data_IF_203024087841
#
_entry.id   IF_203024087841
#
_cell.length_a   1.000
_cell.length_b   1.000
_cell.length_c   1.000
_cell.angle_alpha   90.00
_cell.angle_beta   90.00
_cell.angle_gamma   90.00
#
_symmetry.space_group_name_H-M   'P 1'
#
loop_
_entity.id
_entity.type
_entity.pdbx_description
1 polymer ?
#
# COMPACT_ATOMS: atom_id res chain seq x y z
N UNK A 1 -29.15 -0.28 -10.42
CA UNK A 1 -29.12 -0.27 -11.52
C UNK A 1 -27.25 -0.95 -11.63
N UNK A 2 -26.71 -1.48 -12.45
CA UNK A 2 -25.37 -2.36 -12.92
C UNK A 2 -24.29 -0.61 -13.30
N UNK A 3 -23.37 -0.75 -12.97
CA UNK A 3 -22.84 0.43 -14.01
C UNK A 3 -22.81 0.21 -14.97
N UNK A 4 -22.90 -1.03 -15.40
CA UNK A 4 -22.40 -1.36 -17.31
C UNK A 4 -23.69 -0.72 -17.73
N UNK A 5 -25.57 -1.32 -17.04
CA UNK A 5 -26.66 -1.11 -18.07
C UNK A 5 -27.09 0.75 -17.72
N UNK A 6 -26.48 1.38 -17.03
CA UNK A 6 -26.45 2.96 -16.86
C UNK A 6 -25.56 3.31 -17.74
N UNK A 7 -24.65 2.90 -18.07
CA UNK A 7 -23.73 3.26 -19.33
C UNK A 7 -23.81 3.14 -20.55
N UNK A 8 -24.54 1.46 -20.95
CA UNK A 8 -25.42 1.15 -22.06
C UNK A 8 -26.10 2.38 -21.91
N UNK A 9 -27.27 2.54 -21.25
CA UNK A 9 -28.33 3.31 -21.24
C UNK A 9 -27.98 4.85 -22.02
N UNK A 10 -26.92 5.37 -21.51
CA UNK A 10 -26.32 6.49 -21.44
C UNK A 10 -26.14 6.43 -23.12
N UNK A 11 -25.48 5.37 -23.62
CA UNK A 11 -24.68 5.51 -24.80
C UNK A 11 -25.62 5.42 -26.04
N UNK A 12 -26.73 4.45 -25.52
CA UNK A 12 -27.72 4.17 -26.62
C UNK A 12 -29.01 5.12 -27.09
N UNK A 13 -28.71 6.17 -25.74
CA UNK A 13 -29.69 7.15 -25.82
C UNK A 13 -28.73 8.23 -26.74
N UNK A 14 -27.35 8.43 -26.27
CA UNK A 14 -26.71 9.83 -26.85
C UNK A 14 -26.36 9.45 -28.93
N UNK A 15 -26.70 8.28 -28.89
CA UNK A 15 -25.93 7.49 -30.67
C UNK A 15 -27.78 7.20 -31.41
N UNK A 16 -28.41 7.41 -30.42
CA UNK A 16 -29.95 7.06 -30.55
C UNK A 16 -30.10 5.64 -31.67
N UNK A 17 -29.56 4.88 -31.10
CA UNK A 17 -29.72 3.92 -31.60
C UNK A 17 -30.92 3.15 -31.42
N UNK A 18 -31.16 2.08 -32.58
CA UNK A 18 -32.65 1.47 -33.05
C UNK A 18 -32.52 -0.10 -32.24
N UNK A 19 -32.95 -0.21 -30.93
CA UNK A 19 -32.76 -1.38 -30.16
C UNK A 19 -33.22 -2.96 -30.68
N UNK A 20 -34.09 -2.71 -31.43
CA UNK A 20 -34.05 -3.97 -32.56
C UNK A 20 -32.97 -4.05 -33.43
N UNK A 21 -32.88 -3.25 -33.59
CA UNK A 21 -31.35 -3.38 -34.80
C UNK A 21 -30.03 -4.11 -34.14
N UNK A 22 -30.15 -3.43 -32.24
CA UNK A 22 -28.98 -3.71 -31.87
C UNK A 22 -29.06 -5.56 -31.34
N UNK A 23 -30.52 -6.05 -30.64
CA UNK A 23 -30.90 -6.93 -30.37
C UNK A 23 -30.39 -8.01 -31.25
N UNK A 24 -30.97 -7.87 -32.75
CA UNK A 24 -30.83 -8.86 -33.64
C UNK A 24 -29.60 -8.68 -34.42
N UNK A 25 -28.61 -7.81 -34.34
CA UNK A 25 -26.85 -7.61 -34.22
C UNK A 25 -26.48 -8.70 -33.72
N UNK A 26 -27.19 -8.47 -31.62
CA UNK A 26 -26.39 -9.02 -30.64
C UNK A 26 -27.08 -10.67 -31.13
N UNK A 27 -27.92 -10.80 -31.56
CA UNK A 27 -28.43 -12.52 -31.72
C UNK A 27 -29.44 -12.71 -30.56
N UNK A 28 -29.95 -11.69 -29.84
CA UNK A 28 -30.92 -11.87 -28.86
C UNK A 28 -31.51 -11.42 -29.47
N UNK A 29 -33.43 -11.85 -28.61
CA UNK A 29 -34.25 -11.25 -28.47
C UNK A 29 -34.71 -9.64 -27.32
N UNK A 30 -35.79 -9.13 -28.39
CA UNK A 30 -35.78 -7.70 -27.89
C UNK A 30 -35.79 -7.52 -26.28
N UNK A 31 -36.87 -8.49 -25.74
CA UNK A 31 -36.74 -8.26 -24.16
C UNK A 31 -35.77 -8.25 -23.81
N UNK A 32 -35.08 -9.15 -23.98
CA UNK A 32 -33.35 -9.63 -23.36
C UNK A 32 -32.57 -7.94 -23.37
N UNK A 33 -32.19 -7.69 -24.43
CA UNK A 33 -31.73 -6.27 -24.79
C UNK A 33 -32.77 -5.28 -23.69
N UNK A 34 -33.83 -5.16 -23.72
CA UNK A 34 -34.22 -4.38 -23.06
C UNK A 34 -34.07 -4.35 -21.30
N UNK A 35 -33.60 -5.84 -20.94
CA UNK A 35 -33.59 -6.39 -19.88
C UNK A 35 -32.25 -6.01 -19.25
N UNK A 36 -31.05 -5.84 -20.52
CA UNK A 36 -29.76 -5.50 -20.37
C UNK A 36 -29.49 -3.80 -19.88
N UNK A 37 -30.07 -3.10 -20.72
CA UNK A 37 -30.25 -1.84 -20.54
C UNK A 37 -30.92 -1.27 -19.51
N UNK A 38 -31.97 -1.73 -19.25
CA UNK A 38 -32.68 -1.29 -17.77
C UNK A 38 -31.90 -2.21 -16.54
N UNK A 39 -30.70 -2.66 -16.92
CA UNK A 39 -30.24 -3.51 -15.53
C UNK A 39 -30.77 -4.69 -14.65
N UNK A 40 -32.01 -5.14 -15.61
CA UNK A 40 -32.38 -5.83 -14.66
C UNK A 40 -31.78 -7.38 -14.90
N UNK A 41 -30.72 -7.56 -16.06
CA UNK A 41 -30.12 -8.64 -16.45
C UNK A 41 -28.75 -8.14 -16.49
N UNK A 42 -27.56 -8.86 -16.32
CA UNK A 42 -26.30 -8.14 -16.47
C UNK A 42 -25.94 -8.98 -17.84
N UNK A 43 -25.06 -8.77 -18.96
CA UNK A 43 -24.26 -9.56 -20.15
C UNK A 43 -23.95 -10.71 -19.84
N UNK A 44 -24.01 -11.77 -20.19
CA UNK A 44 -23.63 -13.33 -20.00
C UNK A 44 -22.61 -13.25 -20.74
N UNK A 45 -21.79 -12.82 -21.32
CA UNK A 45 -20.36 -12.88 -22.36
C UNK A 45 -19.71 -11.76 -22.65
N UNK A 46 -18.53 -12.00 -22.33
CA UNK A 46 -17.88 -10.23 -23.08
C UNK A 46 -17.92 -10.47 -24.79
N UNK A 47 -18.42 -11.40 -25.20
CA UNK A 47 -18.76 -11.93 -26.84
C UNK A 47 -19.70 -10.69 -26.88
N UNK A 48 -20.80 -10.74 -26.13
CA UNK A 48 -22.10 -10.07 -26.11
C UNK A 48 -21.45 -8.50 -26.26
N UNK A 49 -20.84 -8.03 -25.12
CA UNK A 49 -20.31 -6.81 -24.96
C UNK A 49 -19.57 -6.19 -26.17
N UNK A 50 -18.97 -7.06 -26.77
CA UNK A 50 -18.36 -6.73 -27.97
C UNK A 50 -19.15 -6.41 -29.25
N UNK A 51 -20.39 -7.49 -29.15
CA UNK A 51 -21.05 -6.93 -30.57
C UNK A 51 -21.71 -5.75 -30.28
N UNK A 52 -22.09 -5.48 -29.02
CA UNK A 52 -22.31 -4.62 -28.31
C UNK A 52 -21.48 -3.34 -29.05
N UNK A 53 -20.81 -2.97 -28.16
CA UNK A 53 -19.37 -1.81 -28.91
C UNK A 53 -19.34 -1.63 -30.38
N UNK A 54 -18.99 -2.85 -31.03
CA UNK A 54 -19.74 -2.73 -32.73
C UNK A 54 -20.27 -2.36 -33.10
N UNK A 55 -21.67 -2.96 -32.88
CA UNK A 55 -22.83 -2.07 -33.18
C UNK A 55 -23.14 -0.23 -33.05
N UNK A 56 -22.31 -0.02 -31.97
CA UNK A 56 -22.97 1.02 -31.77
C UNK A 56 -21.77 1.92 -31.76
N UNK A 57 -20.66 1.40 -32.64
CA UNK A 57 -19.52 2.52 -33.10
C UNK A 57 -18.72 3.01 -32.27
N UNK A 58 -18.54 2.69 -30.95
CA UNK A 58 -17.81 3.13 -29.81
C UNK A 58 -16.85 3.45 -30.23
N UNK A 59 -16.10 4.56 -29.83
CA UNK A 59 -14.56 5.12 -30.25
C UNK A 59 -13.64 4.03 -28.99
N UNK A 60 -12.79 4.14 -29.07
CA UNK A 60 -11.65 3.39 -28.25
C UNK A 60 -11.63 3.77 -26.73
N UNK A 61 -12.21 5.13 -26.14
CA UNK A 61 -12.48 5.69 -24.99
C UNK A 61 -13.78 5.00 -24.11
N UNK A 62 -15.07 4.97 -25.36
CA UNK A 62 -16.25 4.86 -25.03
C UNK A 62 -16.00 3.00 -24.75
N UNK A 63 -15.45 2.46 -25.91
CA UNK A 63 -15.41 0.94 -25.39
C UNK A 63 -14.63 0.61 -24.25
N UNK A 64 -13.57 1.27 -23.70
CA UNK A 64 -13.04 0.92 -22.61
C UNK A 64 -13.75 1.19 -21.48
N UNK A 65 -14.63 2.47 -21.37
CA UNK A 65 -15.11 2.57 -20.29
C UNK A 65 -16.51 1.55 -19.66
N UNK A 66 -17.17 0.95 -21.09
CA UNK A 66 -18.30 -0.17 -21.22
C UNK A 66 -17.65 -1.67 -20.49
N UNK A 67 -16.43 -1.84 -21.27
CA UNK A 67 -15.47 -2.74 -20.57
C UNK A 67 -14.89 -3.41 -19.33
N UNK A 68 -14.95 -2.21 -18.96
CA UNK A 68 -14.48 -1.73 -17.50
C UNK A 68 -15.63 -1.84 -16.64
N UNK A 69 -16.88 -0.99 -17.20
CA UNK A 69 -18.30 -1.47 -16.62
C UNK A 69 -18.37 -2.35 -16.34
N UNK A 70 -18.25 -3.63 -17.57
CA UNK A 70 -19.00 -4.86 -17.53
C UNK A 70 -17.96 -5.46 -16.56
N UNK A 71 -16.95 -5.64 -16.64
CA UNK A 71 -15.75 -6.63 -15.76
C UNK A 71 -16.25 -6.17 -14.34
N UNK A 72 -16.79 -5.12 -13.13
CA UNK A 72 -17.01 -4.20 -12.51
C UNK A 72 -18.39 -5.00 -11.68
N UNK A 73 -18.93 -4.91 -13.07
CA UNK A 73 -20.23 -5.55 -12.66
C UNK A 73 -20.33 -7.55 -12.53
N UNK A 74 -19.35 -8.05 -13.59
CA UNK A 74 -19.50 -9.72 -13.43
C UNK A 74 -18.67 -9.68 -12.43
N UNK A 75 -17.20 -8.98 -11.79
CA UNK A 75 -16.55 -9.70 -10.74
C UNK A 75 -16.60 -9.19 -9.19
N UNK A 76 -18.16 -7.87 -9.36
CA UNK A 76 -18.03 -7.08 -7.74
C UNK A 76 -16.63 -5.82 -7.73
N UNK A 77 -16.64 -4.88 -7.35
CA UNK A 77 -16.42 -3.34 -7.39
C UNK A 77 -14.85 -4.00 -6.79
N UNK A 78 -15.07 -4.47 -5.31
CA UNK A 78 -14.07 -5.10 -4.90
C UNK A 78 -12.39 -6.14 -5.65
N UNK A 79 -13.27 -7.18 -6.03
CA UNK A 79 -12.71 -8.14 -6.82
C UNK A 79 -11.84 -6.90 -8.14
N UNK A 80 -12.44 -6.69 -8.89
CA UNK A 80 -12.36 -5.85 -9.86
C UNK A 80 -10.84 -4.80 -9.83
N UNK A 81 -11.09 -4.21 -8.49
CA UNK A 81 -10.22 -2.93 -8.62
C UNK A 81 -8.56 -3.73 -7.72
N UNK A 82 -9.04 -4.61 -7.08
CA UNK A 82 -7.91 -5.61 -6.23
C UNK A 82 -7.15 -6.05 -7.68
N UNK A 83 -7.61 -6.52 -8.46
CA UNK A 83 -6.90 -7.53 -9.66
C UNK A 83 -5.86 -6.56 -10.46
N UNK A 84 -6.96 -5.40 -10.84
CA UNK A 84 -5.70 -3.86 -11.07
C UNK A 84 -4.38 -3.30 -10.24
N UNK A 85 -4.68 -3.19 -9.12
CA UNK A 85 -3.62 -2.96 -8.24
C UNK A 85 -2.50 -4.17 -8.24
N UNK A 86 -2.73 -5.61 -8.34
CA UNK A 86 -2.25 -6.38 -8.65
C UNK A 86 -1.68 -6.36 -10.21
N UNK A 87 -2.15 -6.16 -11.21
CA UNK A 87 -1.47 -5.70 -12.55
C UNK A 87 -0.45 -4.53 -12.44
N UNK A 88 -1.18 -3.69 -12.11
CA UNK A 88 -0.06 -2.76 -11.90
C UNK A 88 0.87 -3.01 -11.07
N UNK A 89 1.29 -3.24 -9.71
CA UNK A 89 2.03 -3.28 -9.15
C UNK A 89 3.43 -4.92 -9.98
N UNK A 90 2.75 -5.33 -11.28
CA UNK A 90 3.21 -6.32 -11.41
C UNK A 90 4.21 -5.53 -12.64
N UNK A 91 3.37 -4.51 -13.68
CA UNK A 91 3.90 -4.12 -14.57
C UNK A 91 4.97 -2.60 -14.24
N UNK A 92 4.73 -2.45 -12.72
CA UNK A 92 5.62 -1.14 -12.38
C UNK A 92 6.83 -2.09 -11.10
N UNK A 93 6.83 -3.37 -11.37
CA UNK A 93 7.87 -3.96 -10.73
C UNK A 93 9.44 -3.05 -10.20
N UNK A 94 10.02 -3.28 -11.43
CA UNK A 94 11.28 -2.68 -11.64
C UNK A 94 11.22 -1.37 -11.33
N UNK A 95 10.03 -0.36 -11.29
CA UNK A 95 10.55 0.84 -11.11
C UNK A 95 10.10 1.11 -9.17
N UNK A 96 9.58 0.28 -8.74
CA UNK A 96 9.04 0.03 -7.09
C UNK A 96 10.43 -0.60 -6.80
N UNK A 97 11.14 -1.57 -6.85
CA UNK A 97 12.40 -2.46 -6.67
C UNK A 97 13.90 -0.89 -6.64
N UNK A 98 13.42 0.13 -7.39
CA UNK A 98 14.62 0.59 -7.91
C UNK A 98 13.90 2.66 -7.30
N UNK A 99 13.22 2.62 -6.81
CA UNK A 99 12.71 4.45 -6.48
C UNK A 99 13.55 4.72 -7.07
N UNK A 100 13.20 6.31 -7.77
CA UNK A 100 14.17 7.17 -7.82
C UNK A 100 14.92 7.92 -6.99
N UNK A 101 16.11 8.10 -6.60
CA UNK A 101 16.62 8.47 -5.22
C UNK A 101 16.29 9.84 -5.45
N UNK A 102 14.95 9.58 -4.33
CA UNK A 102 14.50 11.25 -3.72
C UNK A 102 15.60 12.16 -3.49
N UNK A 103 15.79 13.08 -4.17
CA UNK A 103 17.27 14.13 -4.02
C UNK A 103 17.11 14.25 -2.52
N UNK A 104 18.27 14.11 -1.55
CA UNK A 104 18.31 14.52 -0.35
C UNK A 104 18.66 16.16 -0.44
N UNK A 105 17.80 16.41 -0.89
CA UNK A 105 17.68 17.90 -0.99
C UNK A 105 16.80 18.38 0.56
N UNK A 106 16.11 17.51 1.36
CA UNK A 106 15.64 17.02 2.69
C UNK A 106 17.00 16.87 3.18
N UNK A 107 18.23 17.39 3.39
CA UNK A 107 19.01 17.49 4.81
C UNK A 107 18.23 18.12 5.94
N UNK A 108 17.51 17.87 5.91
CA UNK A 108 16.28 18.92 6.95
C UNK A 108 17.65 18.56 7.80
N UNK A 109 18.19 20.11 8.81
CA UNK A 109 19.02 20.11 9.61
C UNK A 109 18.52 19.15 10.72
N UNK A 110 18.48 18.19 10.87
CA UNK A 110 18.27 17.69 12.01
C UNK A 110 18.91 17.90 13.24
N UNK A 111 18.89 18.32 14.23
CA UNK A 111 19.67 19.16 15.30
C UNK A 111 20.27 17.35 15.23
N UNK A 112 21.10 18.27 15.88
CA UNK A 112 22.33 16.86 16.50
C UNK A 112 21.49 16.23 17.78
N UNK A 113 21.38 14.81 17.60
CA UNK A 113 20.74 14.26 18.83
C UNK A 113 21.20 14.25 19.87
N UNK A 114 21.70 14.71 21.16
CA UNK A 114 22.96 14.12 21.79
C UNK A 114 21.55 14.27 23.45
N UNK A 115 21.75 12.69 23.32
CA UNK A 115 21.40 11.88 24.52
C UNK A 115 22.18 12.04 25.63
N UNK A 116 21.91 12.87 26.71
CA UNK A 116 22.18 13.03 28.07
C UNK A 116 21.85 11.80 28.96
N UNK A 117 20.90 11.26 28.87
CA UNK A 117 20.22 10.71 29.20
C UNK A 117 20.04 9.45 29.14
N UNK A 118 20.38 8.25 29.75
CA UNK A 118 19.49 6.55 29.08
C UNK A 118 17.82 6.65 28.60
N UNK A 119 17.38 7.03 29.06
CA UNK A 119 15.86 7.40 28.84
C UNK A 119 15.41 8.95 28.85
N UNK A 120 15.08 9.32 27.17
CA UNK A 120 14.23 10.63 26.93
C UNK A 120 12.93 10.75 26.36
N UNK A 121 12.27 11.62 26.86
CA UNK A 121 10.91 11.66 26.17
C UNK A 121 10.96 12.38 24.77
N UNK A 122 10.72 12.05 23.77
CA UNK A 122 10.45 12.81 22.26
C UNK A 122 8.93 13.19 22.24
N UNK A 123 8.74 14.69 21.92
CA UNK A 123 7.85 15.04 21.41
C UNK A 123 7.89 15.55 20.06
N UNK A 124 7.12 14.97 19.59
CA UNK A 124 6.51 15.30 18.03
C UNK A 124 7.29 14.60 17.28
N UNK A 125 6.97 14.61 15.84
CA UNK A 125 7.21 14.40 14.68
C UNK A 125 8.85 14.47 14.59
N UNK A 126 9.11 15.44 14.79
CA UNK A 126 10.56 16.45 14.71
C UNK A 126 11.81 15.41 15.35
N UNK A 127 10.81 15.40 16.67
CA UNK A 127 12.31 14.99 17.35
C UNK A 127 12.07 13.47 17.43
N UNK A 128 11.46 12.75 17.10
CA UNK A 128 10.84 11.02 16.88
C UNK A 128 12.01 10.84 15.97
N UNK A 129 11.52 11.79 14.70
CA UNK A 129 12.31 11.17 12.89
C UNK A 129 14.16 11.93 13.64
N UNK A 130 14.63 12.78 13.94
CA UNK A 130 16.09 12.95 14.52
C UNK A 130 16.69 11.91 14.87
N UNK A 131 16.03 11.09 16.24
CA UNK A 131 16.29 10.12 17.20
C UNK A 131 16.75 8.91 16.34
N UNK A 132 15.42 8.69 15.58
CA UNK A 132 15.69 7.53 14.50
C UNK A 132 17.14 7.63 13.35
N UNK A 133 17.21 8.74 12.54
CA UNK A 133 18.63 8.89 12.02
C UNK A 133 19.39 8.98 12.60
N UNK A 134 19.15 9.45 14.05
CA UNK A 134 20.60 9.06 15.02
C UNK A 134 21.03 7.58 15.19
N UNK A 135 20.08 6.99 15.69
CA UNK A 135 20.02 5.41 15.73
C UNK A 135 20.66 4.61 14.60
N UNK A 136 20.15 4.91 13.56
CA UNK A 136 20.49 4.29 11.97
C UNK A 136 22.18 4.54 11.93
N UNK A 137 22.45 5.76 12.26
CA UNK A 137 23.76 6.09 11.58
C UNK A 137 24.79 5.97 12.37
N UNK A 138 24.48 5.65 14.00
CA UNK A 138 25.40 5.21 14.73
C UNK A 138 25.64 3.66 14.40
N UNK A 139 24.55 3.29 14.55
CA UNK A 139 24.74 1.26 14.21
C UNK A 139 25.30 0.92 13.03
N UNK A 140 24.94 1.73 11.59
CA UNK A 140 25.39 1.82 10.35
C UNK A 140 27.40 2.20 10.26
N UNK A 141 28.05 2.94 11.09
CA UNK A 141 29.29 3.44 11.35
C UNK A 141 29.71 1.80 11.91
N UNK A 142 29.22 1.12 12.46
CA UNK A 142 29.84 -0.05 13.17
C UNK A 142 30.40 -1.64 12.55
N UNK A 143 30.84 -2.13 12.61
CA UNK A 143 31.38 -3.28 11.53
C UNK A 143 30.49 -4.15 11.04
N UNK A 144 29.15 -4.57 12.16
CA UNK A 144 28.38 -5.34 11.52
C UNK A 144 26.26 -4.57 12.59
N UNK A 145 26.16 -3.95 11.69
CA UNK A 145 24.91 -3.52 12.50
C UNK A 145 23.29 -3.97 12.58
N UNK A 146 22.79 -3.86 13.71
CA UNK A 146 21.60 -4.89 13.45
C UNK A 146 20.51 -3.83 14.08
N UNK A 147 19.54 -3.89 13.16
CA UNK A 147 18.52 -2.93 13.11
C UNK A 147 17.15 -3.19 13.39
N UNK A 148 16.17 -3.90 14.71
CA UNK A 148 15.00 -4.28 14.43
C UNK A 148 14.21 -3.44 14.76
N UNK A 149 12.84 -3.71 13.69
CA UNK A 149 11.81 -2.72 13.29
C UNK A 149 10.91 -3.60 13.91
N UNK A 150 9.83 -2.99 14.47
CA UNK A 150 8.30 -3.05 15.01
C UNK A 150 7.77 -2.44 14.28
N UNK A 151 6.83 -2.10 13.26
CA UNK A 151 6.01 -1.59 12.43
C UNK A 151 5.70 -1.58 11.62
N UNK A 152 4.67 -0.56 11.23
CA UNK A 152 4.31 -1.10 9.47
C UNK A 152 4.58 -0.56 8.66
N UNK A 153 4.75 -1.13 7.19
CA UNK A 153 5.91 -0.40 6.19
C UNK A 153 5.62 0.79 5.87
N UNK A 154 4.41 1.97 6.31
CA UNK A 154 3.96 3.00 5.76
C UNK A 154 4.47 3.92 6.66
N UNK A 155 5.27 3.35 7.92
CA UNK A 155 5.82 4.55 8.72
C UNK A 155 7.63 4.58 8.07
N UNK A 156 7.80 3.53 6.93
CA UNK A 156 9.24 3.62 7.09
C UNK A 156 9.22 4.47 5.49
N UNK A 157 8.69 4.80 5.01
CA UNK A 157 8.29 5.31 3.97
C UNK A 157 8.55 6.96 4.13
N UNK A 158 7.21 6.90 5.35
CA UNK A 158 6.79 8.32 5.87
C UNK A 158 8.44 8.59 6.93
N UNK A 159 9.49 7.92 7.25
CA UNK A 159 10.34 8.39 8.03
C UNK A 159 11.40 8.43 6.96
N UNK A 160 11.22 8.62 5.98
CA UNK A 160 12.38 8.40 4.95
C UNK A 160 13.65 7.65 4.94
N UNK A 161 13.50 6.16 5.72
CA UNK A 161 14.17 5.45 6.29
C UNK A 161 15.15 4.76 4.87
N UNK A 162 14.72 4.22 3.64
CA UNK A 162 14.98 3.67 2.47
C UNK A 162 16.69 4.60 2.03
N UNK A 163 16.72 5.69 1.58
CA UNK A 163 17.44 6.37 0.93
C UNK A 163 18.47 6.12 2.44
N UNK A 164 17.92 6.67 3.72
CA UNK A 164 19.17 6.74 4.68
C UNK A 164 20.03 5.16 4.84
N UNK A 165 19.03 4.27 5.03
CA UNK A 165 19.77 2.91 5.10
C UNK A 165 20.58 2.56 3.67
N UNK A 166 20.32 3.10 2.32
CA UNK A 166 20.81 3.13 0.98
C UNK A 166 22.60 3.42 1.40
N UNK A 167 22.78 4.27 2.18
CA UNK A 167 23.72 5.15 2.62
C UNK A 167 24.81 4.03 3.42
N UNK A 168 23.95 3.28 4.45
CA UNK A 168 24.76 2.10 5.08
C UNK A 168 24.73 1.22 4.59
N UNK A 169 24.70 0.65 3.24
CA UNK A 169 24.68 -0.70 2.50
C UNK A 169 26.03 -1.52 3.06
N UNK A 170 25.47 -2.80 3.08
CA UNK A 170 26.50 -3.72 2.88
C UNK A 170 26.77 -4.07 4.74
N UNK A 171 26.56 -3.60 5.64
CA UNK A 171 26.94 -3.78 6.66
C UNK A 171 25.90 -4.13 7.70
N UNK A 172 24.35 -3.71 7.58
CA UNK A 172 23.54 -3.80 8.24
C UNK A 172 22.44 -4.84 7.90
N UNK A 173 22.39 -5.50 9.17
CA UNK A 173 21.11 -6.44 9.22
C UNK A 173 19.90 -6.22 9.42
N UNK A 174 18.81 -6.37 8.86
CA UNK A 174 17.30 -5.43 9.26
C UNK A 174 16.34 -6.69 9.69
N UNK A 175 16.21 -6.61 10.33
CA UNK A 175 14.77 -7.65 11.55
C UNK A 175 13.57 -6.57 11.45
N UNK A 176 12.56 -7.07 10.59
CA UNK A 176 11.61 -5.91 10.25
C UNK A 176 10.14 -7.10 10.36
N UNK A 177 9.09 -6.74 11.90
CA UNK A 177 8.00 -7.18 12.08
C UNK A 177 7.13 -6.53 11.64
N UNK A 178 6.08 -7.32 10.69
CA UNK A 178 4.85 -6.61 9.85
C UNK A 178 3.71 -7.12 10.01
N UNK A 179 2.79 -6.62 10.77
CA UNK A 179 1.55 -6.97 10.67
C UNK A 179 0.63 -6.83 9.50
N UNK A 180 0.29 -8.19 9.05
CA UNK A 180 -0.25 -8.56 7.40
C UNK A 180 -2.38 -8.81 7.81
N UNK A 181 -2.99 -7.88 7.35
CA UNK A 181 -4.17 -7.85 7.62
C UNK A 181 -4.88 -9.09 7.27
N UNK A 182 -5.74 -9.86 8.29
CA UNK A 182 -6.42 -11.16 8.07
C UNK A 182 -7.72 -11.01 7.33
N UNK A 183 -8.12 -9.68 7.45
CA UNK A 183 -9.73 -9.60 7.02
C UNK A 183 -10.30 -8.57 6.02
N UNK A 184 -10.40 -8.87 5.26
CA UNK A 184 -11.06 -8.08 4.24
C UNK A 184 -11.77 -6.81 4.24
N UNK A 185 -11.25 -5.53 4.34
CA UNK A 185 -11.96 -4.01 4.79
C UNK A 185 -12.85 -3.43 4.02
N UNK A 186 -13.96 -3.40 4.43
CA UNK A 186 -15.12 -2.60 3.80
C UNK A 186 -15.08 -1.30 3.44
N UNK A 187 -13.77 -0.68 3.82
CA UNK A 187 -13.66 0.67 3.25
C UNK A 187 -12.48 0.53 1.87
N UNK A 188 -13.52 1.33 1.01
CA UNK A 188 -12.72 1.53 -0.69
C UNK A 188 -11.73 2.38 -0.74
N UNK A 189 -11.43 2.55 0.59
CA UNK A 189 -9.84 3.81 0.46
C UNK A 189 -8.71 2.52 0.79
N UNK A 190 -8.77 1.27 1.10
CA UNK A 190 -7.37 0.58 1.42
C UNK A 190 -7.91 -0.93 0.71
N UNK A 191 -7.95 -0.57 -0.61
CA UNK A 191 -8.11 -2.28 -1.39
C UNK A 191 -6.85 -2.52 -1.41
N UNK A 192 -6.54 -3.80 -1.17
CA UNK A 192 -5.11 -4.32 -0.97
C UNK A 192 -3.99 -4.12 0.05
N UNK A 193 -4.75 -3.58 1.30
CA UNK A 193 -3.83 -2.78 2.19
C UNK A 193 -2.15 -4.44 2.52
N UNK A 194 -2.45 -5.68 2.09
CA UNK A 194 -1.40 -5.95 2.30
C UNK A 194 -0.15 -6.08 0.94
N UNK A 195 -1.16 -5.74 -0.21
CA UNK A 195 -0.15 -5.28 -1.67
C UNK A 195 0.44 -3.85 -1.40
N UNK A 196 0.06 -2.84 -0.42
CA UNK A 196 0.79 -1.83 -0.04
C UNK A 196 1.73 -1.98 0.80
N UNK A 197 1.73 -2.54 1.60
CA UNK A 197 2.49 -3.27 2.16
C UNK A 197 3.97 -3.93 1.92
N UNK A 198 3.55 -4.55 0.85
CA UNK A 198 5.10 -5.11 -0.21
C UNK A 198 4.93 -4.14 -0.87
N UNK A 199 4.68 -3.49 -1.57
CA UNK A 199 5.00 -2.58 -2.21
C UNK A 199 6.09 -1.74 -1.40
N UNK A 200 6.18 -1.21 -0.09
CA UNK A 200 7.19 -0.58 0.04
C UNK A 200 8.24 -1.36 0.98
N UNK A 201 7.68 -2.50 1.02
CA UNK A 201 9.15 -3.32 1.59
C UNK A 201 10.07 -3.65 0.74
N UNK A 202 9.30 -3.98 -0.96
CA UNK A 202 10.66 -4.38 -2.04
C UNK A 202 11.72 -3.30 -1.94
N UNK A 203 11.94 -1.95 -2.05
CA UNK A 203 13.12 -1.48 -2.11
C UNK A 203 14.05 -1.72 -1.30
N UNK A 204 13.46 -2.04 0.01
CA UNK A 204 14.95 -2.71 0.98
C UNK A 204 16.00 -4.28 0.23
N UNK A 205 14.73 -4.58 -0.52
CA UNK A 205 15.81 -5.92 -0.81
C UNK A 205 16.74 -5.03 -2.21
N UNK A 206 16.46 -4.07 -2.75
CA UNK A 206 17.45 -3.33 -3.72
C UNK A 206 18.63 -2.55 -2.73
N UNK A 207 18.11 -2.07 -1.70
CA UNK A 207 19.32 -1.41 -1.06
C UNK A 207 20.82 -1.89 -0.57
N UNK A 208 20.46 -3.24 -0.83
CA UNK A 208 22.06 -4.66 -0.33
C UNK A 208 21.80 -4.95 0.98
N UNK A 209 21.69 -4.30 2.03
CA UNK A 209 21.31 -4.42 3.72
C UNK A 209 20.81 -5.91 3.45
N UNK A 210 21.00 -6.95 4.26
CA UNK A 210 20.46 -8.23 4.66
C UNK A 210 18.92 -8.07 5.45
N UNK A 211 18.02 -7.53 4.53
CA UNK A 211 16.49 -7.74 4.94
C UNK A 211 15.75 -9.08 5.17
N UNK A 212 15.62 -8.94 6.56
CA UNK A 212 14.78 -9.92 6.90
C UNK A 212 13.29 -9.89 7.84
N UNK A 213 12.34 -9.75 6.79
CA UNK A 213 10.79 -9.56 7.26
C UNK A 213 10.38 -10.62 7.60
N UNK A 214 9.88 -9.91 9.05
CA UNK A 214 8.62 -11.71 9.55
C UNK A 214 7.54 -10.81 9.90
N UNK A 215 6.45 -12.21 9.34
CA UNK A 215 4.66 -11.44 9.29
C UNK A 215 4.21 -12.47 9.99
N UNK A 216 3.30 -11.67 10.37
CA UNK A 216 2.46 -12.35 11.53
C UNK A 216 0.44 -11.93 11.26
N UNK A 217 -0.46 -12.34 11.44
CA UNK A 217 -1.69 -12.12 10.89
C UNK A 217 -2.76 -11.36 11.75
N UNK A 218 -3.19 -10.41 11.76
CA UNK A 218 -3.92 -10.09 12.90
C UNK A 218 -4.87 -8.67 12.09
N UNK A 219 -5.60 -8.41 12.97
CA UNK A 219 -6.83 -7.19 12.59
C UNK A 219 -6.53 -5.86 12.45
N UNK A 220 -6.05 -5.36 12.05
CA UNK A 220 -5.40 -4.08 11.57
C UNK A 220 -5.98 -3.06 12.01
N UNK A 221 -7.36 -2.86 12.12
CA UNK A 221 -8.39 -2.43 13.16
C UNK A 221 -7.60 -2.05 14.70
N UNK A 222 -6.85 -3.23 14.85
CA UNK A 222 -6.90 -2.94 16.40
C UNK A 222 -5.15 -2.12 16.43
N UNK A 223 -4.59 -2.15 15.41
CA UNK A 223 -3.32 -1.57 15.70
C UNK A 223 -3.34 -0.19 15.66
N UNK A 224 -4.62 0.45 15.11
CA UNK A 224 -4.68 2.08 14.52
C UNK A 224 -5.24 2.46 16.26
N UNK A 225 -5.68 1.10 17.09
CA UNK A 225 -6.77 1.94 18.25
C UNK A 225 -6.38 2.27 19.37
N UNK A 226 -6.38 3.76 20.20
CA UNK A 226 -5.93 4.28 21.31
C UNK A 226 -5.35 3.42 22.20
N UNK A 227 -5.82 2.02 22.05
CA UNK A 227 -5.07 1.23 23.47
C UNK A 227 -3.86 0.45 23.48
N UNK A 228 -3.02 0.77 21.46
CA UNK A 228 -2.21 0.37 21.73
C UNK A 228 -1.08 1.70 21.47
N UNK A 229 -0.64 1.72 22.55
CA UNK A 229 0.02 2.61 23.01
C UNK A 229 1.37 3.09 22.38
N UNK A 230 2.34 2.61 22.33
CA UNK A 230 3.47 2.60 21.18
C UNK A 230 4.19 1.42 21.05
N UNK A 231 3.07 1.41 19.78
CA UNK A 231 3.23 0.06 18.97
C UNK A 231 4.60 -0.17 17.69
N UNK A 232 5.09 1.06 17.66
CA UNK A 232 6.19 1.34 17.15
C UNK A 232 7.94 1.45 17.30
N UNK A 233 8.77 0.47 17.57
CA UNK A 233 9.84 0.44 18.12
C UNK A 233 11.09 0.00 17.20
N UNK A 234 11.98 1.19 17.11
CA UNK A 234 13.22 0.73 16.38
C UNK A 234 14.19 0.42 17.22
N UNK A 235 14.66 -0.54 17.25
CA UNK A 235 16.17 -1.41 18.09
C UNK A 235 16.99 -1.47 17.46
N UNK A 236 18.34 -0.96 17.97
CA UNK A 236 19.97 -1.50 17.85
C UNK A 236 20.57 -2.10 18.97
N UNK A 237 21.64 -2.40 19.03
CA UNK A 237 22.24 -2.99 19.97
C UNK A 237 22.49 -1.56 20.86
N UNK A 238 22.47 -1.09 20.87
CA UNK A 238 22.87 0.29 21.89
C UNK A 238 21.93 1.42 22.12
N UNK A 239 20.67 1.23 21.22
CA UNK A 239 19.62 1.89 21.39
C UNK A 239 18.42 1.79 20.85
N UNK A 240 17.22 2.83 21.75
CA UNK A 240 15.87 2.26 20.74
C UNK A 240 15.26 3.84 20.51
N UNK A 241 13.96 3.89 19.69
CA UNK A 241 13.38 4.50 19.93
C UNK A 241 12.00 4.14 19.71
N UNK A 242 10.90 4.23 21.01
CA UNK A 242 9.65 3.66 20.85
C UNK A 242 8.57 5.07 20.71
N UNK A 243 7.51 5.00 19.59
CA UNK A 243 6.67 6.11 19.55
C UNK A 243 5.08 5.51 19.23
N UNK A 244 4.48 6.31 19.74
CA UNK A 244 2.98 6.39 19.10
C UNK A 244 2.59 6.15 17.65
N UNK A 245 1.13 5.48 17.10
CA UNK A 245 1.10 5.43 15.86
C UNK A 245 1.05 6.71 14.95
N UNK A 246 0.84 7.89 15.56
CA UNK A 246 1.05 8.84 14.79
C UNK A 246 2.01 10.06 15.21
N UNK A 247 3.21 9.46 15.91
CA UNK A 247 4.25 10.05 16.13
C UNK A 247 4.26 11.17 16.66
N UNK A 248 3.02 11.78 17.75
CA UNK A 248 3.12 12.84 18.51
C UNK A 248 4.21 12.38 19.96
N UNK A 249 4.22 11.48 20.52
CA UNK A 249 5.50 11.10 21.96
C UNK A 249 5.80 9.78 21.05
N UNK A 250 6.87 9.32 22.04
CA UNK A 250 7.69 8.59 21.98
C UNK A 250 8.78 9.06 23.23
N UNK A 251 9.75 7.59 23.54
CA UNK A 251 11.00 7.68 23.98
C UNK A 251 12.24 7.53 23.01
N UNK A 252 13.19 8.07 23.66
CA UNK A 252 14.66 7.42 23.21
C UNK A 252 15.38 6.86 24.27
N UNK A 253 15.88 5.21 23.84
CA UNK A 253 16.43 4.67 25.35
C UNK A 253 17.93 4.49 24.71
N UNK A 254 18.67 4.66 25.63
CA UNK A 254 20.34 3.69 25.29
C UNK A 254 20.45 2.93 26.09
N UNK A 255 21.75 2.73 26.55
CA UNK A 255 22.30 1.34 27.00
C UNK A 255 21.68 0.06 27.44
N UNK A 256 22.71 -1.40 27.82
CA UNK A 256 22.45 -3.15 27.64
C UNK A 256 21.19 -3.19 28.45
N UNK A 257 21.45 -2.64 29.77
CA UNK A 257 20.29 -2.72 30.71
C UNK A 257 18.70 -2.57 30.41
N UNK A 258 18.49 -1.49 29.78
CA UNK A 258 17.26 -1.23 29.12
C UNK A 258 16.63 -1.25 28.03
N UNK A 259 17.94 -2.10 27.41
CA UNK A 259 17.15 -2.60 25.97
C UNK A 259 17.17 -4.03 25.80
N UNK A 260 17.72 -4.84 26.83
CA UNK A 260 17.84 -6.68 27.19
C UNK A 260 16.38 -7.53 27.23
N UNK A 261 15.19 -6.39 27.98
CA UNK A 261 13.67 -7.11 27.80
C UNK A 261 13.38 -6.22 26.20
N UNK A 262 13.94 -5.43 25.82
CA UNK A 262 13.04 -5.59 24.31
C UNK A 262 13.69 -6.53 23.13
N UNK A 263 15.02 -6.37 23.16
CA UNK A 263 15.81 -7.30 22.48
C UNK A 263 15.01 -8.97 22.84
N UNK A 264 14.69 -9.32 24.14
CA UNK A 264 14.03 -10.96 23.97
C UNK A 264 12.84 -10.88 23.26
N UNK A 265 12.36 -9.99 22.72
CA UNK A 265 11.12 -9.89 22.41
C UNK A 265 11.28 -9.87 20.57
N UNK A 266 12.34 -9.62 20.28
CA UNK A 266 12.69 -10.43 18.82
C UNK A 266 13.71 -11.51 18.72
#
# INVERSE_FOLDING_TARGET
>A
MSNFSTLLEELVHAKRVNVNGLSSYCGMDRSTMYKLINGTRNPGSFATVRKITEYLHLTPVETREITEAYEITRLGHEVYYSRKDILEFILNFQDIQNPPQASFAARAEFSFFEAKENALPLNGRISILSALHNIVLQEASGPQGEFCILAQPEHLESLGLIPLLSISCGILSIRHVICINNASFPNRSRHNYNLQCLKRIIPFYGIGCQYKPAYYYDNMRSHFSSFNFMPCIFLTRQSAVIFDYKMNNGFFLQGVELLEPIHRQF
#
